data_IF_049211065496
#
_entry.id   IF_049211065496
#
_cell.length_a   1.000
_cell.length_b   1.000
_cell.length_c   1.000
_cell.angle_alpha   90.00
_cell.angle_beta   90.00
_cell.angle_gamma   90.00
#
_symmetry.space_group_name_H-M   'P 1'
#
loop_
_entity.id
_entity.type
_entity.pdbx_description
1 polymer ?
#
# COMPACT_ATOMS: atom_id res chain seq x y z
N UNK A 1 -14.36 33.32 -55.67
CA UNK A 1 -15.48 34.14 -55.68
C UNK A 1 -15.76 33.68 -54.25
N UNK A 2 -16.47 34.75 -53.47
CA UNK A 2 -16.62 35.48 -51.97
C UNK A 2 -16.66 34.13 -51.03
N UNK A 3 -15.60 35.13 -50.47
CA UNK A 3 -15.73 34.82 -48.72
C UNK A 3 -16.82 35.32 -48.36
N UNK A 4 -16.86 34.87 -47.00
CA UNK A 4 -17.58 35.16 -45.94
C UNK A 4 -16.62 35.18 -44.53
N UNK A 5 -16.47 36.04 -43.78
CA UNK A 5 -15.89 36.32 -42.46
C UNK A 5 -17.25 36.12 -41.42
N UNK A 6 -17.12 35.47 -40.49
CA UNK A 6 -17.63 36.32 -39.03
C UNK A 6 -16.63 36.01 -38.10
N UNK A 7 -17.02 36.80 -37.26
CA UNK A 7 -16.14 37.76 -36.50
C UNK A 7 -16.67 37.60 -35.08
N UNK A 8 -15.71 37.33 -33.95
CA UNK A 8 -15.87 36.87 -32.95
C UNK A 8 -16.08 38.61 -31.90
N UNK A 9 -16.98 37.74 -31.31
CA UNK A 9 -17.90 39.08 -30.53
C UNK A 9 -16.54 39.22 -29.39
N UNK A 10 -16.27 39.73 -28.35
CA UNK A 10 -15.59 39.93 -26.63
C UNK A 10 -16.99 40.87 -26.25
N UNK A 11 -17.35 40.29 -25.15
CA UNK A 11 -17.97 40.82 -24.29
C UNK A 11 -17.06 41.10 -22.85
N UNK A 12 -16.54 42.52 -23.16
CA UNK A 12 -16.33 43.49 -21.52
C UNK A 12 -17.23 43.58 -20.71
N UNK A 13 -17.48 43.07 -19.48
CA UNK A 13 -18.40 43.64 -18.00
C UNK A 13 -17.14 44.69 -17.43
N UNK A 14 -17.46 45.90 -17.18
CA UNK A 14 -16.78 46.30 -16.46
C UNK A 14 -17.21 46.01 -14.91
N UNK A 15 -16.49 46.61 -14.13
CA UNK A 15 -15.95 47.15 -12.42
C UNK A 15 -17.05 48.15 -12.12
N UNK A 16 -17.72 47.89 -11.01
CA UNK A 16 -18.16 48.92 -10.50
C UNK A 16 -17.18 48.75 -9.10
N UNK A 17 -16.32 49.72 -8.40
CA UNK A 17 -15.98 50.45 -7.38
C UNK A 17 -17.61 51.03 -6.59
N UNK A 18 -17.68 50.84 -4.80
CA UNK A 18 -18.46 51.45 -4.20
C UNK A 18 -17.81 51.26 -3.07
N UNK A 19 -16.99 52.58 -2.81
CA UNK A 19 -16.27 52.04 -1.65
C UNK A 19 -17.56 52.75 -0.53
N UNK A 20 -17.40 52.47 0.63
CA UNK A 20 -17.77 52.93 2.11
C UNK A 20 -17.19 52.01 2.85
N UNK A 21 -16.86 52.92 4.37
CA UNK A 21 -15.65 52.18 4.96
C UNK A 21 -16.09 51.87 6.08
N UNK A 22 -15.55 51.48 6.93
CA UNK A 22 -15.38 51.40 8.36
C UNK A 22 -15.91 50.19 9.42
N UNK A 23 -14.68 49.11 9.41
CA UNK A 23 -15.35 48.25 10.44
C UNK A 23 -14.03 46.92 10.29
N UNK A 24 -13.20 47.35 10.84
CA UNK A 24 -11.77 46.44 10.75
C UNK A 24 -12.30 45.00 12.11
N UNK A 25 -12.68 44.68 12.23
CA UNK A 25 -13.35 43.00 13.03
C UNK A 25 -12.29 42.05 12.20
N UNK A 26 -11.01 41.85 12.95
CA UNK A 26 -9.77 40.72 12.61
C UNK A 26 -10.92 39.51 12.73
N UNK A 27 -11.49 38.72 11.64
CA UNK A 27 -11.80 37.30 11.50
C UNK A 27 -9.93 36.63 11.36
N UNK A 28 -9.31 36.65 12.10
CA UNK A 28 -8.31 35.36 12.13
C UNK A 28 -9.42 33.87 12.28
N UNK A 29 -9.24 33.99 10.50
CA UNK A 29 -9.32 32.54 10.35
C UNK A 29 -8.38 32.21 10.77
N UNK A 30 -9.15 31.54 11.98
CA UNK A 30 -7.91 29.86 12.10
C UNK A 30 -8.21 29.19 10.61
N UNK A 31 -7.16 29.18 10.13
CA UNK A 31 -6.51 27.50 8.92
C UNK A 31 -6.94 26.26 10.17
N UNK A 32 -7.86 26.03 10.49
CA UNK A 32 -8.56 24.58 10.87
C UNK A 32 -7.47 23.97 10.34
N UNK A 33 -6.16 23.49 10.81
CA UNK A 33 -5.57 22.11 10.64
C UNK A 33 -6.78 20.93 10.63
N UNK A 34 -6.59 20.59 9.30
CA UNK A 34 -8.22 19.45 9.65
C UNK A 34 -7.12 18.23 10.68
N UNK A 35 -7.38 17.89 11.65
CA UNK A 35 -6.91 17.37 12.87
C UNK A 35 -7.56 15.55 11.88
N UNK A 36 -6.74 15.11 11.18
CA UNK A 36 -6.87 13.89 10.32
C UNK A 36 -7.53 13.33 11.72
N UNK A 37 -8.19 11.99 11.73
CA UNK A 37 -8.70 11.24 12.65
C UNK A 37 -7.29 10.21 12.69
N UNK A 38 -7.11 9.42 13.80
CA UNK A 38 -5.48 8.77 13.74
C UNK A 38 -6.32 7.25 12.89
N UNK A 39 -5.26 6.49 11.61
CA UNK A 39 -5.97 5.80 11.59
C UNK A 39 -6.22 4.75 12.32
N UNK A 40 -7.46 3.90 11.63
CA UNK A 40 -8.08 2.96 13.03
C UNK A 40 -6.91 1.67 12.94
N UNK A 41 -7.16 1.55 13.96
CA UNK A 41 -5.76 0.16 14.65
C UNK A 41 -6.82 -0.75 14.39
N UNK A 42 -6.37 -2.38 14.35
CA UNK A 42 -6.88 -3.21 13.80
C UNK A 42 -6.13 -4.20 15.52
N UNK A 43 -6.45 -4.50 16.47
CA UNK A 43 -5.56 -4.79 17.45
C UNK A 43 -5.86 -6.83 17.08
N UNK A 44 -4.71 -7.27 17.06
CA UNK A 44 -4.76 -8.78 16.62
C UNK A 44 -4.57 -9.48 17.51
N UNK A 45 -4.67 -10.85 18.72
CA UNK A 45 -4.13 -10.94 19.82
C UNK A 45 -3.12 -12.06 19.18
N UNK A 46 -1.94 -12.06 20.52
CA UNK A 46 -0.82 -12.77 19.99
C UNK A 46 -0.11 -12.53 18.93
N UNK A 47 -0.31 -11.11 18.10
CA UNK A 47 0.58 -10.99 17.33
C UNK A 47 0.64 -9.51 17.16
N UNK A 48 0.94 -8.60 16.44
CA UNK A 48 1.08 -6.97 16.07
C UNK A 48 -0.18 -6.65 15.64
N UNK A 49 -0.83 -5.75 16.08
CA UNK A 49 -1.86 -4.82 15.07
C UNK A 49 -1.44 -4.52 14.04
N UNK A 50 -2.16 -4.29 13.40
CA UNK A 50 -1.85 -2.66 12.13
C UNK A 50 -3.51 -1.59 11.65
N UNK A 51 -2.79 -0.87 11.06
CA UNK A 51 -3.21 0.13 10.53
C UNK A 51 -3.93 -0.45 9.49
N UNK A 52 -5.63 0.36 9.10
CA UNK A 52 -6.13 0.13 7.79
C UNK A 52 -7.36 1.36 7.99
N UNK A 53 -7.20 1.61 6.57
CA UNK A 53 -8.47 2.46 5.94
C UNK A 53 -9.71 2.10 7.00
N UNK A 54 -10.46 3.58 7.50
CA UNK A 54 -11.94 3.72 7.79
C UNK A 54 -12.80 2.51 6.51
N UNK A 55 -13.45 1.48 7.23
CA UNK A 55 -14.00 1.20 6.24
C UNK A 55 -15.36 1.93 5.28
N UNK A 56 -15.94 2.62 6.23
CA UNK A 56 -16.97 3.70 5.49
C UNK A 56 -16.10 4.35 4.36
N UNK A 57 -14.77 4.72 4.11
CA UNK A 57 -14.18 5.64 3.55
C UNK A 57 -13.56 4.71 2.01
N UNK A 58 -13.84 3.28 2.35
CA UNK A 58 -13.28 2.56 0.86
C UNK A 58 -13.94 2.76 -0.14
N UNK A 59 -13.48 2.75 -1.01
CA UNK A 59 -14.49 3.29 -2.65
C UNK A 59 -14.24 1.79 -3.50
N UNK A 60 -13.24 1.35 -2.94
CA UNK A 60 -13.28 -0.18 -4.06
C UNK A 60 -12.38 -0.92 -3.33
N UNK A 61 -12.88 -2.34 -3.60
CA UNK A 61 -12.10 -3.47 -2.51
C UNK A 61 -12.51 -4.79 -3.87
N UNK A 62 -11.20 -5.31 -4.32
CA UNK A 62 -11.26 -6.25 -5.50
C UNK A 62 -10.43 -7.43 -4.86
N UNK A 63 -10.54 -8.49 -5.53
CA UNK A 63 -9.49 -9.70 -5.45
C UNK A 63 -9.16 -10.16 -6.94
N UNK A 64 -7.54 -10.33 -6.71
CA UNK A 64 -6.72 -10.33 -8.46
C UNK A 64 -5.84 -11.47 -8.71
N UNK A 65 -5.35 -11.51 -9.17
CA UNK A 65 -4.69 -12.84 -9.35
C UNK A 65 -3.68 -12.40 -10.23
N UNK A 66 -2.11 -11.98 -10.07
CA UNK A 66 -1.37 -11.64 -11.27
C UNK A 66 -0.26 -12.89 -11.66
N UNK A 67 -0.49 -12.90 -12.96
CA UNK A 67 0.17 -14.26 -13.39
C UNK A 67 1.34 -13.92 -14.68
N UNK A 68 2.00 -14.39 -15.47
CA UNK A 68 2.93 -13.72 -16.57
C UNK A 68 2.55 -13.23 -17.20
N UNK A 69 2.68 -11.68 -17.43
CA UNK A 69 2.44 -11.30 -18.42
C UNK A 69 3.67 -10.53 -19.02
N UNK A 70 3.56 -10.89 -20.55
CA UNK A 70 4.63 -10.67 -21.34
C UNK A 70 5.05 -9.61 -21.61
N UNK A 71 3.74 -8.31 -21.86
CA UNK A 71 4.00 -6.90 -21.89
C UNK A 71 4.43 -6.52 -20.77
N UNK A 72 4.38 -6.49 -19.48
CA UNK A 72 4.97 -6.08 -18.21
C UNK A 72 6.02 -6.50 -18.30
N UNK A 73 6.23 -7.59 -18.69
CA UNK A 73 8.05 -8.00 -18.17
C UNK A 73 9.01 -7.51 -19.37
N UNK A 74 8.49 -7.29 -20.61
CA UNK A 74 9.50 -6.18 -21.24
C UNK A 74 9.92 -4.74 -20.94
N UNK A 75 8.57 -4.16 -20.39
CA UNK A 75 8.49 -2.81 -20.37
C UNK A 75 9.01 -2.56 -18.82
N UNK A 76 9.11 -3.34 -17.76
CA UNK A 76 9.76 -3.33 -16.55
C UNK A 76 11.30 -3.65 -17.24
N UNK A 77 11.68 -4.61 -17.94
CA UNK A 77 13.26 -5.03 -18.17
C UNK A 77 13.89 -3.40 -18.90
N UNK A 78 12.74 -3.15 -19.64
CA UNK A 78 13.40 -1.51 -20.55
C UNK A 78 13.24 -0.42 -19.03
N UNK A 79 12.57 -0.67 -18.12
CA UNK A 79 12.73 0.85 -17.46
C UNK A 79 13.81 0.26 -16.36
N UNK A 80 14.58 -0.95 -15.90
CA UNK A 80 15.55 -1.35 -15.20
C UNK A 80 17.12 -1.16 -16.24
N UNK A 81 17.14 -1.51 -17.44
CA UNK A 81 18.22 -0.91 -18.37
C UNK A 81 17.80 0.70 -18.38
N UNK A 82 16.96 1.25 -18.07
CA UNK A 82 17.23 2.62 -18.45
C UNK A 82 17.64 3.49 -16.98
N UNK A 83 17.29 2.67 -16.24
CA UNK A 83 18.11 3.50 -14.94
C UNK A 83 19.30 3.21 -14.57
N UNK A 84 19.77 1.85 -15.04
CA UNK A 84 21.17 1.44 -14.99
C UNK A 84 22.69 2.47 -16.14
N UNK A 85 21.56 2.48 -16.96
CA UNK A 85 22.03 3.31 -18.45
C UNK A 85 22.09 4.92 -17.75
N UNK A 86 21.29 5.36 -17.04
CA UNK A 86 20.79 6.66 -16.77
C UNK A 86 22.44 6.87 -15.34
N UNK A 87 22.80 5.67 -14.53
CA UNK A 87 23.33 6.08 -13.96
C UNK A 87 25.33 5.84 -14.26
N UNK A 88 25.33 4.70 -15.54
CA UNK A 88 26.51 4.77 -16.29
C UNK A 88 27.10 6.31 -16.62
N UNK A 89 25.59 7.00 -17.58
CA UNK A 89 26.28 8.28 -18.28
C UNK A 89 26.75 9.47 -17.24
N UNK A 90 26.22 9.48 -16.16
CA UNK A 90 26.65 10.63 -14.77
C UNK A 90 27.91 9.93 -14.73
N UNK A 91 28.72 8.32 -14.39
CA UNK A 91 29.43 8.24 -13.84
C UNK A 91 30.94 8.57 -15.03
N UNK A 92 30.80 8.67 -16.34
CA UNK A 92 31.72 9.44 -17.14
C UNK A 92 32.07 10.54 -17.44
N UNK A 93 30.87 11.60 -17.05
CA UNK A 93 31.02 13.00 -17.63
C UNK A 93 31.19 14.24 -16.61
N UNK A 94 31.40 13.96 -15.25
CA UNK A 94 31.97 15.10 -14.33
C UNK A 94 32.65 15.04 -13.34
N UNK A 95 33.26 16.20 -12.82
CA UNK A 95 34.48 16.18 -11.48
C UNK A 95 33.93 15.67 -10.26
N UNK A 96 32.24 15.56 -10.06
CA UNK A 96 31.69 15.08 -9.06
C UNK A 96 30.51 14.40 -9.30
N UNK A 97 31.08 13.30 -9.47
CA UNK A 97 30.42 11.91 -9.81
C UNK A 97 28.53 11.77 -9.24
N UNK A 98 28.64 12.16 -7.59
CA UNK A 98 28.56 11.85 -6.68
C UNK A 98 27.06 13.00 -6.44
N UNK A 99 27.43 14.22 -6.89
CA UNK A 99 26.33 14.88 -6.83
C UNK A 99 25.35 14.94 -8.01
N UNK A 100 25.86 14.36 -9.13
CA UNK A 100 24.83 14.74 -10.45
C UNK A 100 24.49 13.55 -10.44
N UNK A 101 24.61 12.24 -9.16
CA UNK A 101 23.84 10.97 -9.32
C UNK A 101 22.98 11.42 -8.65
N UNK A 102 22.73 12.39 -7.72
CA UNK A 102 21.74 12.59 -6.79
C UNK A 102 20.86 13.20 -7.09
N UNK A 103 21.37 14.36 -8.15
CA UNK A 103 20.66 15.48 -8.39
C UNK A 103 19.76 14.45 -9.83
N UNK A 104 19.91 13.55 -10.15
CA UNK A 104 19.16 12.68 -11.10
C UNK A 104 18.58 12.06 -10.12
N UNK A 105 18.77 11.26 -9.28
CA UNK A 105 18.03 10.64 -8.10
C UNK A 105 17.06 11.02 -7.61
N UNK A 106 16.83 12.70 -7.26
CA UNK A 106 15.76 13.71 -7.17
C UNK A 106 14.71 13.68 -8.17
N UNK A 107 15.05 13.92 -9.19
CA UNK A 107 13.59 14.00 -10.13
C UNK A 107 13.42 13.07 -10.65
N UNK A 108 13.96 11.25 -10.66
CA UNK A 108 13.62 10.47 -10.95
C UNK A 108 12.55 10.52 -9.48
N UNK A 109 13.17 10.51 -8.63
CA UNK A 109 11.80 9.55 -7.17
C UNK A 109 11.19 10.76 -7.18
N UNK A 110 11.08 12.24 -7.35
CA UNK A 110 10.11 13.28 -7.36
C UNK A 110 8.92 12.37 -8.97
N UNK A 111 9.40 12.00 -9.56
CA UNK A 111 8.57 11.58 -11.12
C UNK A 111 7.83 10.12 -10.71
N UNK A 112 8.76 9.20 -9.57
CA UNK A 112 7.97 8.05 -9.28
C UNK A 112 6.98 8.30 -8.24
N UNK A 113 7.49 9.39 -7.67
CA UNK A 113 6.16 9.98 -6.59
C UNK A 113 4.41 10.26 -7.16
N UNK A 114 5.20 10.94 -8.19
CA UNK A 114 3.59 11.87 -9.16
C UNK A 114 3.06 10.62 -9.64
N UNK A 115 3.87 9.13 -10.43
CA UNK A 115 3.06 8.53 -10.52
C UNK A 115 2.38 7.65 -9.99
N UNK A 116 3.19 7.23 -8.35
CA UNK A 116 2.36 6.39 -7.33
C UNK A 116 1.03 7.21 -7.24
N UNK A 117 1.00 8.33 -6.95
CA UNK A 117 0.22 8.88 -6.37
C UNK A 117 -1.31 9.03 -7.76
N UNK A 118 -0.86 9.66 -8.76
CA UNK A 118 -1.88 9.00 -9.76
C UNK A 118 -2.37 7.68 -10.19
N UNK A 119 -1.46 6.61 -10.41
CA UNK A 119 -2.12 5.23 -10.24
C UNK A 119 -3.23 4.77 -9.16
N UNK A 120 -3.03 5.53 -7.81
CA UNK A 120 -3.72 5.20 -6.70
C UNK A 120 -5.08 5.49 -6.54
N UNK A 121 -5.06 7.48 -6.99
CA UNK A 121 -6.35 8.32 -7.53
C UNK A 121 -6.79 7.81 -8.65
N UNK A 122 -6.12 7.50 -10.11
CA UNK A 122 -6.88 6.54 -10.84
C UNK A 122 -7.84 5.67 -10.58
N UNK A 123 -7.35 4.52 -9.74
CA UNK A 123 -7.65 3.38 -9.03
C UNK A 123 -9.35 3.41 -8.36
N UNK A 124 -8.88 4.58 -7.46
CA UNK A 124 -9.92 4.91 -6.85
C UNK A 124 -11.38 5.49 -6.61
N UNK A 125 -11.03 6.19 -8.00
CA UNK A 125 -12.26 7.29 -8.78
C UNK A 125 -12.62 5.77 -9.96
N UNK A 126 -12.27 4.73 -9.75
CA UNK A 126 -12.50 3.76 -10.96
C UNK A 126 -12.20 4.31 -12.50
N UNK A 127 -11.01 4.59 -12.50
CA UNK A 127 -10.51 4.98 -13.89
C UNK A 127 -9.74 3.72 -14.76
N UNK A 128 -9.14 3.00 -14.10
CA UNK A 128 -8.35 1.57 -14.12
C UNK A 128 -8.44 0.87 -13.27
N UNK A 129 -7.99 -0.47 -14.13
CA UNK A 129 -9.00 -1.81 -13.68
C UNK A 129 -7.68 -2.18 -12.50
N UNK A 130 -7.99 -2.95 -11.88
CA UNK A 130 -7.26 -3.78 -10.99
C UNK A 130 -6.19 -4.13 -11.15
N UNK A 131 -6.15 -4.80 -12.01
CA UNK A 131 -4.91 -5.75 -13.16
C UNK A 131 -3.90 -4.62 -13.91
N UNK A 132 -4.36 -3.30 -13.78
CA UNK A 132 -3.59 -1.91 -14.48
C UNK A 132 -3.17 -1.35 -13.66
N UNK A 133 -3.38 -1.42 -11.80
CA UNK A 133 -3.03 -1.01 -10.77
C UNK A 133 -1.68 -1.86 -10.61
N UNK A 134 -1.86 -3.12 -10.72
CA UNK A 134 -0.87 -4.19 -10.39
C UNK A 134 -0.26 -3.88 -10.83
N UNK A 135 -0.13 -4.07 -12.34
CA UNK A 135 0.90 -3.63 -13.71
C UNK A 135 1.45 -2.45 -13.34
N UNK A 136 0.93 -1.60 -12.68
CA UNK A 136 1.73 -0.36 -12.84
C UNK A 136 2.73 -0.07 -11.26
N UNK A 137 2.12 -0.66 -10.18
CA UNK A 137 2.64 -0.50 -9.16
C UNK A 137 3.61 -1.53 -9.25
N UNK A 138 3.68 -2.37 -9.98
CA UNK A 138 5.05 -3.37 -9.95
C UNK A 138 5.88 -2.76 -10.88
N UNK A 139 5.86 -2.01 -11.53
CA UNK A 139 6.83 -1.26 -12.76
C UNK A 139 7.36 -0.20 -11.35
N UNK A 140 6.63 0.35 -10.50
CA UNK A 140 7.03 1.23 -9.74
C UNK A 140 7.91 0.61 -8.62
N UNK A 141 7.79 -0.36 -8.14
CA UNK A 141 8.53 -0.95 -7.06
C UNK A 141 9.94 -1.66 -7.80
N UNK A 142 9.91 -1.98 -9.26
CA UNK A 142 10.80 -2.45 -10.22
C UNK A 142 11.80 -1.16 -10.20
N UNK A 143 11.31 0.10 -10.69
CA UNK A 143 12.02 0.96 -10.47
C UNK A 143 12.81 1.51 -9.21
N UNK A 144 11.99 1.85 -8.67
CA UNK A 144 12.43 1.75 -6.74
C UNK A 144 13.24 0.87 -6.32
N UNK A 145 13.57 -0.11 -6.54
CA UNK A 145 14.35 -0.81 -6.09
C UNK A 145 15.79 -0.77 -7.08
N UNK A 146 15.80 -0.33 -8.48
CA UNK A 146 16.96 -0.17 -8.93
C UNK A 146 17.58 1.22 -7.97
N UNK A 147 16.70 2.20 -7.89
CA UNK A 147 17.07 3.34 -7.18
C UNK A 147 17.62 3.57 -5.62
N UNK A 148 17.11 2.43 -5.01
CA UNK A 148 17.68 1.68 -3.89
C UNK A 148 18.78 1.39 -3.84
N UNK A 149 18.86 0.78 -4.60
CA UNK A 149 20.30 0.04 -4.99
C UNK A 149 21.54 0.89 -5.68
N UNK A 150 20.91 2.33 -6.22
CA UNK A 150 22.20 3.31 -6.77
C UNK A 150 22.25 4.12 -5.30
N UNK A 151 21.19 4.15 -4.37
CA UNK A 151 21.33 4.89 -2.88
C UNK A 151 22.06 4.05 -2.32
N UNK A 152 22.39 2.67 -2.04
CA UNK A 152 23.18 2.29 -0.83
C UNK A 152 24.35 2.17 -1.65
N UNK A 153 24.72 1.96 -2.58
CA UNK A 153 25.91 2.48 -3.59
C UNK A 153 26.85 3.87 -3.27
N UNK A 154 25.63 4.31 -3.23
CA UNK A 154 26.24 6.33 -2.75
C UNK A 154 26.56 5.79 -1.35
N UNK A 155 25.94 5.89 -0.34
CA UNK A 155 26.19 5.53 0.94
C UNK A 155 27.32 5.02 1.20
N UNK A 156 27.83 3.68 0.31
CA UNK A 156 29.03 2.67 0.70
C UNK A 156 30.67 3.76 0.33
N UNK A 157 30.08 4.26 -0.30
CA UNK A 157 31.26 5.30 -1.08
C UNK A 157 32.28 5.90 -0.28
N UNK A 158 31.64 6.26 0.97
CA UNK A 158 31.84 6.91 2.05
C UNK A 158 32.31 8.18 1.91
N UNK A 159 32.64 9.21 0.83
CA UNK A 159 33.26 10.04 0.45
C UNK A 159 32.45 11.65 0.24
N UNK A 160 30.86 11.50 0.99
CA UNK A 160 29.79 12.32 0.63
C UNK A 160 29.69 13.45 2.05
N UNK A 161 30.11 14.49 1.54
CA UNK A 161 29.75 15.54 2.44
C UNK A 161 28.53 15.59 3.17
N UNK A 162 28.50 16.27 4.15
CA UNK A 162 27.61 16.17 5.13
C UNK A 162 26.29 16.37 4.67
N UNK A 163 26.37 17.73 3.32
CA UNK A 163 25.52 18.35 3.14
C UNK A 163 24.45 17.44 1.86
N UNK A 164 25.43 16.13 0.99
CA UNK A 164 25.10 15.41 0.66
C UNK A 164 24.60 14.16 0.78
N UNK A 165 25.14 13.77 1.98
CA UNK A 165 24.44 12.69 2.69
C UNK A 165 22.81 13.15 3.46
N UNK A 166 22.66 14.30 3.22
CA UNK A 166 21.36 14.82 3.62
C UNK A 166 20.80 14.33 2.73
N UNK A 167 21.17 15.05 1.80
CA UNK A 167 20.19 14.65 0.46
C UNK A 167 19.82 13.22 0.18
N UNK A 168 20.79 12.44 0.20
CA UNK A 168 20.85 10.76 -0.14
C UNK A 168 19.71 10.60 1.05
N UNK A 169 20.01 10.75 2.31
CA UNK A 169 18.72 10.69 3.47
C UNK A 169 17.54 10.95 2.81
N UNK A 170 16.86 11.90 2.45
CA UNK A 170 16.11 12.66 1.73
C UNK A 170 14.89 11.95 0.42
N UNK A 171 16.21 11.74 -0.22
CA UNK A 171 15.75 11.00 -1.50
C UNK A 171 15.39 9.51 -1.18
N UNK A 172 16.19 8.67 -0.03
CA UNK A 172 15.63 7.36 0.08
C UNK A 172 14.40 6.99 0.59
N UNK A 173 13.60 8.13 1.12
CA UNK A 173 12.30 8.14 1.76
C UNK A 173 11.57 7.68 0.75
N UNK A 174 11.12 7.88 -0.54
CA UNK A 174 10.08 7.65 -1.05
C UNK A 174 10.73 6.25 -1.71
N UNK A 175 11.71 5.68 -2.55
CA UNK A 175 12.03 4.17 -3.12
C UNK A 175 11.93 2.86 -1.49
N UNK A 176 11.75 3.79 -0.71
CA UNK A 176 12.21 2.87 0.74
C UNK A 176 10.55 2.40 0.97
N UNK A 177 9.56 3.94 0.95
CA UNK A 177 8.47 2.87 0.86
C UNK A 177 7.71 2.42 -0.09
N UNK A 178 8.47 2.54 -1.42
CA UNK A 178 7.70 1.54 -2.58
C UNK A 178 8.46 0.24 -2.31
N UNK A 179 9.08 -0.21 -1.09
CA UNK A 179 9.78 -1.79 -0.81
C UNK A 179 8.43 -2.14 0.03
N UNK A 180 7.56 -2.65 -1.03
CA UNK A 180 5.75 -3.43 -0.88
C UNK A 180 6.08 -4.46 -1.47
N UNK A 181 6.12 -5.53 -0.05
CA UNK A 181 6.39 -6.70 0.11
C UNK A 181 5.00 -7.36 -1.30
N UNK A 182 3.81 -6.98 -0.83
CA UNK A 182 2.91 -7.69 -1.60
C UNK A 182 2.83 -7.48 -3.25
N UNK A 183 3.37 -6.09 -3.77
CA UNK A 183 3.66 -5.65 -4.82
C UNK A 183 5.00 -6.08 -5.48
N UNK A 184 6.24 -7.04 -4.87
CA UNK A 184 7.10 -7.01 -5.08
C UNK A 184 6.90 -8.74 -5.56
N UNK A 185 5.94 -9.49 -4.73
CA UNK A 185 5.59 -10.84 -5.37
C UNK A 185 4.69 -10.55 -6.53
N UNK A 186 3.67 -9.72 -6.76
CA UNK A 186 2.78 -9.55 -7.89
C UNK A 186 3.91 -9.08 -9.04
N UNK A 187 5.37 -8.26 -8.44
CA UNK A 187 5.98 -7.82 -10.05
C UNK A 187 6.85 -9.20 -10.79
N UNK A 188 6.99 -9.80 -9.45
CA UNK A 188 7.76 -11.28 -9.86
C UNK A 188 7.10 -12.46 -10.21
N UNK A 189 5.38 -12.12 -9.83
CA UNK A 189 5.06 -13.39 -10.53
C UNK A 189 4.13 -12.99 -12.49
N UNK A 190 4.56 -11.61 -12.47
CA UNK A 190 4.00 -10.66 -13.87
C UNK A 190 5.07 -10.79 -14.80
N UNK A 191 7.28 -11.10 -14.36
CA UNK A 191 8.01 -10.95 -14.96
C UNK A 191 8.33 -12.30 -15.38
N UNK A 192 8.35 -13.35 -14.46
CA UNK A 192 9.28 -14.44 -14.27
C UNK A 192 8.44 -15.29 -14.28
N UNK A 193 7.30 -15.99 -14.52
CA UNK A 193 5.76 -16.91 -14.23
C UNK A 193 5.98 -17.90 -13.62
N UNK A 194 6.64 -17.95 -12.41
CA UNK A 194 6.76 -18.92 -11.54
C UNK A 194 5.98 -19.41 -10.65
N UNK A 195 4.99 -18.50 -10.35
CA UNK A 195 4.11 -18.99 -9.27
C UNK A 195 2.87 -17.74 -9.61
N UNK A 196 1.72 -18.10 -9.41
CA UNK A 196 0.50 -16.62 -10.19
C UNK A 196 0.17 -16.51 -8.17
N UNK A 197 0.02 -15.20 -8.15
CA UNK A 197 -0.28 -14.45 -7.03
C UNK A 197 -1.58 -13.89 -7.16
N UNK A 198 -2.55 -14.21 -6.12
CA UNK A 198 -3.73 -14.12 -5.49
C UNK A 198 -3.84 -12.95 -4.44
N UNK A 199 -4.03 -11.55 -4.71
CA UNK A 199 -4.10 -10.48 -3.82
C UNK A 199 -5.15 -9.70 -3.84
N UNK A 200 -5.67 -9.06 -2.45
CA UNK A 200 -6.88 -8.78 -2.03
C UNK A 200 -6.66 -7.54 -2.37
N UNK A 201 -7.20 -6.04 -2.67
CA UNK A 201 -6.79 -4.93 -2.46
C UNK A 201 -8.56 -4.18 -2.40
N UNK A 202 -7.68 -3.05 -1.93
CA UNK A 202 -8.71 -1.83 -0.48
C UNK A 202 -8.27 -0.83 -0.99
N UNK A 203 -9.09 0.02 -1.43
CA UNK A 203 -8.41 1.29 -2.11
C UNK A 203 -9.79 2.59 -1.49
N UNK A 204 -9.24 3.78 -0.57
CA UNK A 204 -9.59 5.05 -0.60
C UNK A 204 -9.13 6.08 -1.31
N UNK A 205 -9.66 7.25 -1.27
CA UNK A 205 -9.30 8.36 -2.00
C UNK A 205 -7.86 8.71 -1.93
N UNK A 206 -7.33 8.01 -0.24
CA UNK A 206 -5.78 8.58 0.22
C UNK A 206 -4.76 7.69 0.57
N UNK A 207 -5.58 6.24 0.18
CA UNK A 207 -5.18 5.21 0.17
C UNK A 207 -5.57 3.85 -0.20
N UNK A 208 -4.21 2.81 0.10
CA UNK A 208 -4.38 1.35 -0.53
C UNK A 208 -3.90 0.36 0.72
N UNK A 209 -4.70 -0.70 0.57
CA UNK A 209 -4.05 -2.14 1.05
C UNK A 209 -4.12 -3.35 0.30
N UNK A 210 -3.11 -3.84 0.16
CA UNK A 210 -2.80 -4.64 -0.47
C UNK A 210 -2.13 -5.96 0.65
N UNK A 211 -3.23 -7.34 0.13
CA UNK A 211 -2.43 -8.61 1.07
C UNK A 211 -2.57 -9.81 -0.09
N UNK A 212 -2.13 -10.62 0.75
CA UNK A 212 -1.63 -12.09 0.73
C UNK A 212 -1.82 -12.98 1.18
N UNK A 213 -1.99 -14.73 1.11
CA UNK A 213 -1.55 -15.95 1.45
C UNK A 213 -0.92 -16.38 0.56
N UNK A 214 0.05 -16.85 0.80
CA UNK A 214 1.32 -17.60 -0.12
C UNK A 214 2.15 -18.47 0.81
N UNK A 215 1.86 -20.02 0.47
CA UNK A 215 2.72 -20.45 1.03
C UNK A 215 2.82 -21.30 2.61
N UNK A 216 1.27 -20.43 3.06
CA UNK A 216 1.41 -20.85 4.23
C UNK A 216 1.71 -19.17 5.18
N UNK A 217 1.92 -18.16 4.47
CA UNK A 217 2.84 -17.02 5.17
C UNK A 217 1.23 -15.92 4.38
N UNK A 218 0.82 -14.79 5.46
CA UNK A 218 0.63 -14.08 5.74
C UNK A 218 1.49 -12.21 5.10
N UNK A 219 0.87 -12.27 4.35
CA UNK A 219 2.10 -10.68 3.74
C UNK A 219 1.05 -9.22 3.31
N UNK A 220 1.06 -8.19 3.97
CA UNK A 220 0.15 -7.13 4.20
C UNK A 220 1.09 -6.07 3.75
N UNK A 221 0.42 -5.13 3.36
CA UNK A 221 0.94 -3.74 3.15
C UNK A 221 -0.16 -2.42 3.50
N UNK A 222 0.03 -1.68 3.94
CA UNK A 222 -0.65 -0.68 3.51
C UNK A 222 0.13 1.28 3.45
N UNK A 223 -0.72 1.82 2.71
CA UNK A 223 -0.34 3.20 2.21
C UNK A 223 -1.36 4.36 2.74
N UNK A 224 -1.04 4.75 3.73
CA UNK A 224 -2.10 5.84 4.31
C UNK A 224 -1.89 7.51 3.83
N UNK A 225 -2.23 7.68 2.90
CA UNK A 225 -1.13 9.16 2.57
C UNK A 225 -1.65 11.04 3.19
N UNK A 226 -3.34 10.47 3.86
CA UNK A 226 -3.85 11.17 4.55
C UNK A 226 -2.92 11.06 6.18
N UNK A 227 -2.55 10.73 6.58
CA UNK A 227 -1.40 10.51 7.75
C UNK A 227 -0.02 11.20 7.40
N UNK A 228 0.18 11.37 6.03
CA UNK A 228 1.57 12.22 6.15
C UNK A 228 1.64 13.39 5.97
N UNK A 229 2.45 14.37 6.66
CA UNK A 229 2.14 15.85 6.66
C UNK A 229 3.85 16.23 6.24
N UNK A 230 4.64 16.11 5.07
CA UNK A 230 6.06 16.45 4.82
C UNK A 230 6.52 17.50 5.10
N UNK A 231 5.49 18.66 5.63
CA UNK A 231 5.51 19.92 5.47
C UNK A 231 5.03 20.70 6.87
N UNK A 232 5.08 19.41 7.85
CA UNK A 232 4.31 19.99 9.18
C UNK A 232 5.91 20.00 10.15
N UNK A 233 5.75 20.64 11.26
CA UNK A 233 6.91 20.78 12.53
C UNK A 233 6.98 19.20 13.01
N UNK A 234 7.99 18.37 13.18
CA UNK A 234 7.52 17.26 13.85
C UNK A 234 7.58 17.38 15.79
N UNK A 235 6.30 16.53 15.92
CA UNK A 235 5.80 16.74 17.33
C UNK A 235 6.52 15.66 18.05
N UNK A 236 7.28 14.25 17.52
CA UNK A 236 8.31 14.00 18.63
C UNK A 236 9.27 14.51 18.84
N UNK A 237 9.85 14.58 20.25
CA UNK A 237 10.73 14.96 21.32
C UNK A 237 11.91 15.72 21.07
N UNK A 238 12.19 16.36 21.37
CA UNK A 238 13.73 17.11 21.10
C UNK A 238 14.97 16.77 20.95
N UNK A 239 15.99 16.50 19.91
CA UNK A 239 16.99 16.64 19.81
C UNK A 239 16.58 14.65 19.18
N UNK A 240 17.62 13.93 18.39
CA UNK A 240 17.99 13.13 16.95
C UNK A 240 17.55 11.91 18.26
N UNK A 241 17.97 11.53 19.54
CA UNK A 241 17.72 10.32 20.26
C UNK A 241 16.30 10.55 21.09
N UNK A 242 15.98 11.39 21.48
CA UNK A 242 14.75 11.51 22.41
C UNK A 242 13.30 11.10 21.01
N UNK A 243 13.60 12.10 19.82
CA UNK A 243 13.05 11.65 18.87
C UNK A 243 12.69 9.90 18.10
N UNK A 244 13.75 9.48 18.40
CA UNK A 244 13.44 8.32 17.83
C UNK A 244 13.16 7.09 18.84
N UNK A 245 13.27 7.91 20.06
CA UNK A 245 12.17 7.31 21.64
C UNK A 245 11.01 7.36 21.92
N UNK A 246 10.61 8.50 21.47
CA UNK A 246 9.25 9.06 21.36
C UNK A 246 8.60 7.99 20.43
N UNK A 247 8.99 8.46 18.73
CA UNK A 247 8.44 6.97 17.76
C UNK A 247 8.76 5.93 18.53
N UNK A 248 9.38 4.99 19.01
CA UNK A 248 9.66 3.86 19.68
C UNK A 248 8.28 4.08 20.19
N UNK A 249 8.12 4.61 21.37
CA UNK A 249 6.92 4.81 22.15
C UNK A 249 5.54 5.25 21.45
N UNK A 250 5.50 5.86 20.69
CA UNK A 250 4.31 5.88 19.53
C UNK A 250 3.77 4.51 19.25
N UNK A 251 4.79 3.63 18.00
CA UNK A 251 4.92 2.48 17.68
C UNK A 251 4.92 1.58 18.49
N UNK A 252 5.32 1.29 19.22
CA UNK A 252 4.91 0.47 20.13
C UNK A 252 3.56 0.13 21.28
N UNK A 253 3.38 1.43 21.16
CA UNK A 253 1.49 1.74 21.56
C UNK A 253 0.77 1.33 20.48
N UNK A 254 0.78 1.80 19.21
CA UNK A 254 0.14 1.67 17.99
C UNK A 254 0.62 -0.01 17.72
N UNK A 255 1.07 -0.83 17.62
CA UNK A 255 1.42 -2.09 17.52
C UNK A 255 1.52 -2.96 18.25
N UNK A 256 1.39 -2.79 19.63
CA UNK A 256 0.99 -3.77 20.64
C UNK A 256 1.98 -4.41 21.38
N UNK A 257 3.34 -3.74 20.46
CA UNK A 257 5.01 -4.80 20.24
C UNK A 257 5.93 -3.96 20.38
N UNK A 258 7.10 -3.85 21.31
CA UNK A 258 8.25 -3.17 21.64
C UNK A 258 9.11 -3.17 20.48
N UNK A 259 9.29 -2.31 19.73
CA UNK A 259 10.68 -1.84 18.75
C UNK A 259 11.71 -2.44 19.30
N UNK A 260 12.35 -3.77 18.01
CA UNK A 260 13.51 -4.38 18.00
C UNK A 260 14.49 -2.88 17.60
N UNK A 261 14.31 -2.10 16.13
CA UNK A 261 15.00 -0.74 15.67
C UNK A 261 13.60 0.03 15.75
N UNK A 262 13.99 1.53 15.71
CA UNK A 262 13.89 2.52 15.19
C UNK A 262 14.77 3.80 14.31
N UNK A 263 14.96 4.11 13.48
CA UNK A 263 15.50 4.55 12.77
C UNK A 263 14.90 6.18 11.75
N UNK A 264 15.26 7.28 12.48
CA UNK A 264 15.24 8.52 11.92
C UNK A 264 15.59 8.75 10.12
N UNK A 265 14.63 9.07 9.56
CA UNK A 265 15.70 9.23 7.76
C UNK A 265 16.51 10.88 8.26
N UNK A 266 17.17 11.26 8.11
CA UNK A 266 18.22 12.37 8.32
C UNK A 266 17.68 13.50 7.42
N UNK A 267 17.32 14.91 7.85
CA UNK A 267 16.48 15.43 6.57
C UNK A 267 15.31 15.59 6.95
N UNK A 268 14.68 14.82 7.09
CA UNK A 268 12.79 14.48 6.83
C UNK A 268 12.36 14.02 8.60
N UNK A 269 11.18 14.32 8.61
CA UNK A 269 10.41 14.12 9.76
C UNK A 269 9.79 12.29 9.87
N UNK A 270 10.83 11.49 8.90
CA UNK A 270 10.07 10.29 8.90
C UNK A 270 10.49 9.17 9.41
N UNK A 271 10.10 8.50 10.72
CA UNK A 271 10.97 7.02 11.37
C UNK A 271 10.11 5.95 10.64
N UNK A 272 11.35 4.85 10.84
CA UNK A 272 11.20 3.94 10.15
C UNK A 272 11.27 2.74 12.23
N UNK A 273 9.65 2.28 12.29
CA UNK A 273 9.74 1.21 13.32
C UNK A 273 9.88 -0.14 12.90
N UNK A 274 10.38 -0.74 13.49
CA UNK A 274 10.39 -2.18 13.14
C UNK A 274 10.30 -3.15 14.16
N UNK A 275 9.36 -4.21 14.33
CA UNK A 275 9.40 -5.01 15.43
C UNK A 275 9.33 -6.86 14.73
N UNK A 276 9.70 -7.30 15.68
CA UNK A 276 9.70 -8.43 15.61
C UNK A 276 8.93 -9.31 16.29
N UNK A 277 7.77 -10.14 16.53
CA UNK A 277 6.91 -10.57 17.08
C UNK A 277 6.89 -12.34 17.03
N UNK A 278 5.77 -13.04 17.87
CA UNK A 278 5.92 -14.35 17.74
C UNK A 278 5.85 -14.92 16.05
N UNK A 279 4.87 -14.55 15.71
CA UNK A 279 4.34 -14.88 14.37
C UNK A 279 5.10 -14.37 13.11
N UNK A 280 5.72 -13.22 13.25
CA UNK A 280 6.62 -12.50 12.29
C UNK A 280 7.50 -11.54 12.49
N UNK A 281 6.77 -10.69 11.83
CA UNK A 281 7.96 -9.00 11.15
C UNK A 281 6.38 -7.71 11.41
N UNK A 282 7.05 -6.78 11.77
CA UNK A 282 5.69 -5.38 11.53
C UNK A 282 7.04 -4.24 11.22
N UNK A 283 6.76 -3.76 10.02
CA UNK A 283 7.75 -2.58 9.74
C UNK A 283 6.19 -1.06 9.69
N UNK A 284 6.53 -0.07 10.31
CA UNK A 284 5.79 1.13 9.54
C UNK A 284 6.36 2.02 9.92
N UNK A 285 6.16 3.31 8.96
CA UNK A 285 6.69 4.60 8.63
C UNK A 285 5.87 5.70 9.16
N UNK A 286 6.58 6.01 10.82
CA UNK A 286 5.42 7.25 11.26
C UNK A 286 6.22 8.08 10.87
N UNK A 287 4.92 9.37 10.34
CA UNK A 287 5.85 10.87 10.18
C UNK A 287 5.43 12.06 11.40
N UNK A 288 6.10 12.39 11.37
CA UNK A 288 6.56 13.24 12.65
C UNK A 288 5.75 14.40 13.08
N UNK A 289 5.07 14.48 11.96
CA UNK A 289 4.14 15.66 12.26
C UNK A 289 2.82 15.07 12.33
N UNK A 290 2.37 14.42 11.92
CA UNK A 290 1.30 13.63 12.43
C UNK A 290 1.24 12.90 13.61
N UNK A 291 2.51 12.13 13.37
CA UNK A 291 2.80 11.13 14.84
C UNK A 291 2.05 9.62 14.44
N UNK A 292 1.61 9.84 13.00
CA UNK A 292 0.78 8.36 12.79
C UNK A 292 1.61 7.77 12.01
N UNK A 293 1.37 6.63 11.64
CA UNK A 293 2.00 5.50 10.39
C UNK A 293 0.97 6.55 9.45
N UNK A 294 2.09 6.02 8.29
CA UNK A 294 0.84 6.58 6.58
C UNK A 294 1.78 5.39 5.96
N UNK A 295 2.70 4.36 6.47
CA UNK A 295 2.99 3.60 5.40
C UNK A 295 3.17 2.18 6.54
N UNK A 296 2.70 0.86 5.96
CA UNK A 296 2.80 -0.31 6.91
C UNK A 296 3.28 -1.59 5.85
N UNK A 297 3.77 -2.67 6.45
CA UNK A 297 3.87 -3.96 6.23
C UNK A 297 4.13 -4.99 7.38
N UNK A 298 3.73 -5.86 7.12
CA UNK A 298 3.56 -7.16 7.86
C UNK A 298 3.60 -8.27 7.25
N UNK A 299 4.17 -9.12 7.93
CA UNK A 299 4.53 -10.35 7.79
C UNK A 299 4.11 -11.26 9.18
N UNK A 300 3.46 -12.83 8.56
CA UNK A 300 2.83 -13.48 10.23
C UNK A 300 3.14 -15.04 9.43
N UNK A 301 3.68 -16.02 9.79
CA UNK A 301 4.16 -17.18 9.82
C UNK A 301 3.59 -17.90 11.04
N UNK A 302 3.43 -19.29 10.51
CA UNK A 302 2.50 -19.40 10.20
C UNK A 302 1.35 -19.07 10.03
N UNK A 303 0.20 -18.58 8.84
CA UNK A 303 -0.95 -18.50 9.33
C UNK A 303 -1.84 -18.89 10.02
N UNK A 304 -1.70 -20.45 9.94
CA UNK A 304 -2.97 -21.37 10.54
C UNK A 304 -2.44 -21.07 12.38
N UNK A 305 -1.58 -19.96 12.80
CA UNK A 305 -1.60 -19.47 13.73
C UNK A 305 -2.13 -18.54 14.58
N UNK A 306 -2.41 -17.80 13.80
CA UNK A 306 -3.09 -16.76 13.80
C UNK A 306 -4.57 -16.80 14.21
N UNK A 307 -4.86 -16.26 15.33
CA UNK A 307 -6.13 -16.63 16.24
C UNK A 307 -7.36 -16.47 15.14
N UNK A 308 -8.51 -16.83 14.57
CA UNK A 308 -9.44 -17.10 14.09
C UNK A 308 -11.06 -17.82 14.63
N UNK A 309 -11.91 -16.79 14.13
CA UNK A 309 -12.95 -16.86 14.65
C UNK A 309 -14.18 -18.12 13.19
N UNK A 310 -15.27 -18.74 13.92
CA UNK A 310 -15.20 -19.45 12.77
C UNK A 310 -17.43 -19.59 12.38
N UNK A 311 -17.50 -19.28 11.01
CA UNK A 311 -18.68 -19.17 10.67
C UNK A 311 -19.12 -20.16 9.45
N UNK A 312 -20.53 -20.94 9.71
CA UNK A 312 -20.40 -22.39 8.77
C UNK A 312 -21.90 -21.86 8.58
N UNK A 313 -22.37 -22.58 7.29
CA UNK A 313 -23.67 -23.23 6.62
C UNK A 313 -23.16 -24.42 6.24
N UNK A 314 -24.74 -25.21 6.32
CA UNK A 314 -24.33 -26.54 5.62
C UNK A 314 -25.64 -26.89 4.83
N UNK A 315 -25.42 -27.17 3.17
CA UNK A 315 -26.22 -27.44 2.45
C UNK A 315 -26.62 -29.42 2.42
N UNK A 316 -27.30 -29.55 1.46
CA UNK A 316 -27.21 -31.32 1.19
C UNK A 316 -26.11 -31.87 1.28
N UNK A 317 -25.34 -31.51 0.07
CA UNK A 317 -23.87 -32.19 0.17
C UNK A 317 -22.98 -31.86 0.67
N UNK A 318 -22.37 -30.69 1.38
CA UNK A 318 -21.32 -30.63 1.68
C UNK A 318 -21.94 -29.21 3.49
N UNK A 319 -21.30 -29.15 3.78
CA UNK A 319 -20.69 -28.08 5.11
C UNK A 319 -19.52 -27.16 4.77
N UNK A 320 -20.01 -25.59 4.22
CA UNK A 320 -19.03 -24.64 3.90
C UNK A 320 -18.23 -24.25 5.54
N UNK A 321 -17.58 -24.06 5.86
CA UNK A 321 -16.46 -23.43 7.07
C UNK A 321 -15.86 -22.49 6.45
N UNK A 322 -15.98 -21.39 7.41
CA UNK A 322 -15.06 -19.79 7.12
C UNK A 322 -14.30 -19.59 8.31
N UNK A 323 -13.39 -19.45 8.75
CA UNK A 323 -11.86 -19.36 9.54
C UNK A 323 -11.93 -17.90 9.02
N UNK A 324 -12.06 -16.64 9.71
CA UNK A 324 -11.77 -15.52 9.37
C UNK A 324 -10.81 -14.57 11.02
N UNK A 325 -10.07 -13.48 10.43
CA UNK A 325 -9.69 -13.25 12.09
C UNK A 325 -10.14 -11.46 11.92
N UNK A 326 -9.32 -10.73 11.04
CA UNK A 326 -9.77 -9.18 11.38
C UNK A 326 -9.76 -9.15 9.95
N UNK A 327 -10.67 -7.51 9.69
CA UNK A 327 -10.56 -6.64 8.26
C UNK A 327 -9.17 -6.79 7.70
N UNK A 328 -9.06 -7.23 6.65
CA UNK A 328 -7.80 -7.04 5.73
C UNK A 328 -6.75 -8.28 6.06
N UNK A 329 -7.41 -9.27 6.68
CA UNK A 329 -6.69 -10.33 7.57
C UNK A 329 -6.86 -11.65 6.61
N UNK A 330 -5.96 -12.45 6.99
CA UNK A 330 -6.18 -14.15 6.77
C UNK A 330 -7.23 -14.63 6.68
N UNK A 331 -8.03 -15.26 6.00
CA UNK A 331 -8.99 -16.26 6.35
C UNK A 331 -8.95 -17.09 5.19
N UNK A 332 -9.57 -18.10 5.86
CA UNK A 332 -9.65 -19.95 5.26
C UNK A 332 -10.63 -20.58 5.18
N UNK A 333 -11.03 -20.82 3.79
CA UNK A 333 -12.79 -21.72 3.84
C UNK A 333 -12.11 -23.01 3.04
N UNK A 334 -12.98 -23.65 4.31
CA UNK A 334 -12.94 -25.28 3.69
C UNK A 334 -14.16 -26.06 3.79
N UNK A 335 -14.43 -27.10 3.39
CA UNK A 335 -15.59 -27.95 3.02
C UNK A 335 -15.17 -29.18 3.35
N UNK A 336 -16.74 -29.43 3.84
CA UNK A 336 -16.72 -30.98 4.57
C UNK A 336 -18.21 -31.75 4.26
N UNK A 337 -18.36 -32.69 3.10
CA UNK A 337 -19.02 -33.42 2.68
C UNK A 337 -19.72 -34.09 3.64
N UNK A 338 -21.47 -33.83 3.43
CA UNK A 338 -22.79 -34.15 4.24
C UNK A 338 -22.34 -36.02 5.29
N UNK A 339 -21.62 -36.27 3.79
CA UNK A 339 -21.73 -37.82 4.78
C UNK A 339 -20.56 -38.64 4.78
N UNK A 340 -19.31 -37.56 4.48
CA UNK A 340 -18.33 -38.23 4.20
C UNK A 340 -17.55 -38.12 3.16
N UNK A 341 -18.36 -38.39 2.03
CA UNK A 341 -18.31 -38.23 0.69
C UNK A 341 -17.34 -37.31 0.19
N UNK A 342 -16.17 -37.71 -0.54
CA UNK A 342 -15.30 -36.76 -1.53
C UNK A 342 -16.11 -36.24 -2.49
N UNK A 343 -16.00 -34.83 -2.58
CA UNK A 343 -16.59 -33.31 -2.97
C UNK A 343 -15.53 -33.20 -4.50
N UNK A 344 -16.27 -33.03 -5.44
CA UNK A 344 -15.72 -32.68 -6.72
C UNK A 344 -15.35 -31.18 -6.37
N UNK A 345 -14.81 -30.68 -7.32
CA UNK A 345 -14.33 -29.23 -7.12
C UNK A 345 -15.47 -28.33 -6.92
N UNK A 346 -15.17 -27.38 -5.87
CA UNK A 346 -16.06 -26.43 -5.51
C UNK A 346 -16.03 -25.33 -5.89
N UNK A 347 -16.28 -24.27 -6.62
CA UNK A 347 -15.77 -22.98 -6.72
C UNK A 347 -16.21 -22.02 -5.29
N UNK A 348 -15.38 -21.71 -5.04
CA UNK A 348 -15.53 -20.70 -3.90
C UNK A 348 -15.79 -18.74 -4.39
N UNK A 349 -16.63 -18.18 -3.89
CA UNK A 349 -16.59 -16.38 -4.47
C UNK A 349 -17.08 -15.93 -2.60
N UNK A 350 -16.27 -14.38 -2.92
CA UNK A 350 -16.46 -13.56 -1.61
C UNK A 350 -17.17 -12.35 -2.52
N UNK A 351 -17.80 -11.79 -1.84
CA UNK A 351 -18.66 -10.91 -2.31
C UNK A 351 -19.22 -11.03 -3.78
N UNK A 352 -20.08 -12.52 -4.21
CA UNK A 352 -19.79 -12.40 -5.99
C UNK A 352 -17.74 -12.54 -6.45
N UNK A 353 -17.20 -12.54 -6.36
CA UNK A 353 -15.47 -12.66 -6.55
C UNK A 353 -14.90 -13.98 -6.51
N UNK A 354 -14.65 -14.39 -7.75
CA UNK A 354 -14.14 -15.81 -7.64
C UNK A 354 -12.78 -15.47 -6.75
N UNK A 355 -12.47 -16.27 -5.75
CA UNK A 355 -11.36 -16.39 -5.37
C UNK A 355 -10.35 -17.56 -5.14
N UNK A 356 -11.32 -18.67 -6.08
CA UNK A 356 -10.68 -20.42 -5.77
C UNK A 356 -11.25 -21.01 -6.14
N UNK A 357 -10.98 -22.67 -6.06
CA UNK A 357 -11.63 -23.96 -6.38
C UNK A 357 -11.15 -24.54 -5.22
N UNK A 358 -12.30 -25.35 -4.34
CA UNK A 358 -11.08 -26.27 -3.24
C UNK A 358 -11.95 -27.84 -3.76
N UNK A 359 -10.76 -28.17 -3.76
CA UNK A 359 -10.82 -29.84 -4.40
C UNK A 359 -10.97 -30.61 -2.89
N UNK A 360 -11.92 -31.69 -3.40
CA UNK A 360 -12.22 -33.06 -2.38
C UNK A 360 -11.91 -31.99 -0.75
N UNK A 361 -11.55 -31.99 0.06
CA UNK A 361 -12.11 -31.97 1.61
C UNK A 361 -10.44 -30.63 1.88
N UNK A 362 -10.46 -30.13 0.93
CA UNK A 362 -9.61 -29.28 0.77
C UNK A 362 -9.29 -27.95 1.45
N UNK A 363 -8.32 -26.74 1.67
CA UNK A 363 -8.63 -25.46 2.71
C UNK A 363 -8.31 -24.49 1.35
N UNK A 364 -8.73 -23.40 1.29
CA UNK A 364 -8.71 -22.80 0.65
C UNK A 364 -8.15 -21.57 1.44
N UNK A 365 -6.66 -20.61 1.43
CA UNK A 365 -6.49 -19.22 2.43
C UNK A 365 -6.75 -18.33 1.13
N UNK A 366 -7.27 -17.16 2.04
CA UNK A 366 -7.47 -15.73 1.07
C UNK A 366 -6.99 -14.90 2.08
N UNK A 367 -7.69 -13.60 1.94
CA UNK A 367 -8.20 -12.34 2.71
C UNK A 367 -9.43 -12.18 3.05
N UNK A 368 -9.18 -11.42 4.18
CA UNK A 368 -10.54 -11.14 4.63
C UNK A 368 -11.26 -9.86 4.18
N UNK A 369 -12.70 -9.27 3.57
CA UNK A 369 -12.99 -8.01 3.56
C UNK A 369 -12.41 -7.27 4.30
N UNK A 370 -13.01 -6.00 3.93
CA UNK A 370 -13.13 -5.04 4.86
C UNK A 370 -14.69 -4.81 4.75
N UNK A 371 -15.15 -4.94 6.34
CA UNK A 371 -17.02 -4.48 6.66
C UNK A 371 -17.37 -6.14 6.48
N UNK A 372 -18.63 -6.09 6.59
CA UNK A 372 -19.30 -7.54 6.14
C UNK A 372 -19.40 -7.94 4.60
N UNK A 373 -19.02 -9.20 4.98
CA UNK A 373 -19.08 -10.33 3.63
C UNK A 373 -19.82 -11.40 3.70
N UNK A 374 -20.34 -12.21 2.34
CA UNK A 374 -20.43 -13.00 2.34
C UNK A 374 -19.76 -14.04 1.18
N UNK A 375 -19.22 -15.53 2.12
CA UNK A 375 -18.36 -16.41 1.22
C UNK A 375 -19.55 -17.43 0.71
N UNK A 376 -19.35 -17.86 -0.46
CA UNK A 376 -20.09 -19.07 -1.13
C UNK A 376 -19.87 -19.58 -2.09
N UNK A 377 -20.30 -21.34 -2.02
CA UNK A 377 -19.75 -22.09 -2.12
C UNK A 377 -20.52 -22.95 -3.43
N UNK A 378 -19.89 -22.91 -4.67
CA UNK A 378 -20.91 -23.35 -5.89
C UNK A 378 -20.30 -24.57 -6.18
N UNK A 379 -20.96 -25.82 -6.45
CA UNK A 379 -20.65 -26.90 -6.98
C UNK A 379 -21.28 -26.75 -8.11
N UNK A 380 -20.86 -27.96 -8.65
CA UNK A 380 -21.20 -28.29 -10.55
C UNK A 380 -22.22 -28.39 -10.69
N UNK A 381 -22.89 -29.17 -9.88
CA UNK A 381 -24.62 -29.67 -9.87
C UNK A 381 -25.37 -28.25 -10.10
N UNK A 382 -24.83 -27.29 -9.50
CA UNK A 382 -25.56 -25.97 -9.23
C UNK A 382 -25.94 -25.41 -7.53
N UNK A 383 -25.48 -26.55 -6.60
CA UNK A 383 -26.14 -26.44 -5.69
C UNK A 383 -24.97 -25.30 -4.74
N UNK A 384 -25.39 -24.09 -4.18
CA UNK A 384 -25.18 -22.89 -3.99
C UNK A 384 -24.84 -22.89 -1.90
N UNK A 385 -24.17 -23.18 -1.43
CA UNK A 385 -24.19 -22.73 0.24
C UNK A 385 -23.32 -21.78 0.72
N UNK A 386 -23.94 -20.67 1.26
CA UNK A 386 -23.37 -19.48 1.64
C UNK A 386 -23.37 -19.24 3.57
N UNK A 387 -22.30 -18.53 3.61
CA UNK A 387 -21.88 -18.43 4.83
C UNK A 387 -21.88 -16.10 5.48
N UNK A 388 -22.66 -15.28 5.62
CA UNK A 388 -22.56 -14.49 5.87
C UNK A 388 -21.63 -14.33 7.21
N UNK A 389 -20.57 -13.07 7.20
CA UNK A 389 -20.06 -13.00 8.13
C UNK A 389 -20.15 -11.60 8.60
N UNK A 390 -20.34 -11.27 9.60
CA UNK A 390 -20.54 -9.79 10.32
C UNK A 390 -19.10 -9.80 11.03
N UNK A 391 -17.88 -9.09 11.13
CA UNK A 391 -16.91 -9.23 11.71
C UNK A 391 -17.09 -8.29 13.12
#
# INVERSE_FOLDING_TARGET
MRLVRRSTMVALLGVALLAAGVGVVGLATALSTADSAPPEVIETPNSTSYVTPDAANVTRQEYAEASLDIGTAIVTDAERIQARHDELVVRDGEDSPARTTIDMLEQRVETLERRHEEVLASYSRDEISTETLLTELARLEVAAAEYRETIARLQEDGDLSGALTNRVSVVSVEPTMLDQPVIRQVATAKTTGEESVRVYVAATDDGLVAATVDGGRYVRQATLRDERNPFGDDQFAEGPEGRAQAASERGSSLYSVQADTVRGFEGTHVYEYRADHELGEAFAYLDGATTNPFHEHQYKEPVVSIPAQTSSSTGDAFRLNVQYTNATGPMAVSLVGANGDELTPIAISVEGQSVGTIQGSGELWTIQPLGEFTVTATADNGETVSVRVIP
#
